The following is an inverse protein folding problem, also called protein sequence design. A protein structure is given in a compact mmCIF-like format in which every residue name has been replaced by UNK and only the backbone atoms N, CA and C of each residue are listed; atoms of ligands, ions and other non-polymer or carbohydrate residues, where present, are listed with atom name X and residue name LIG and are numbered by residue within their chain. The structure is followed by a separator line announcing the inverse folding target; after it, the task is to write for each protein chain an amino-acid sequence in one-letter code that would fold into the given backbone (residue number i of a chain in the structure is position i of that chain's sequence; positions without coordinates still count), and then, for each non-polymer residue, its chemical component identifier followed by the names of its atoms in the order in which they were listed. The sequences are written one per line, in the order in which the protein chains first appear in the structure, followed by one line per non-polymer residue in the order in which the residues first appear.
data_IF_419995930946
#
_entry.id   IF_419995930946
#
_cell.length_a   1.000
_cell.length_b   1.000
_cell.length_c   1.000
_cell.angle_alpha   90.00
_cell.angle_beta   90.00
_cell.angle_gamma   90.00
#
_symmetry.space_group_name_H-M   'P 1'
#
loop_
_entity.id
_entity.type
_entity.pdbx_description
1 polymer ?
#
# COMPACT_ATOMS: atom_id res chain seq x y z
N UNK A 1 22.78 -18.96 5.28
CA UNK A 1 21.42 -19.07 5.33
C UNK A 1 20.95 -17.63 5.27
N UNK A 2 20.07 -17.56 4.54
CA UNK A 2 19.27 -16.57 4.23
C UNK A 2 18.20 -16.10 5.31
N UNK A 3 18.84 -15.15 5.87
CA UNK A 3 18.14 -14.15 6.54
C UNK A 3 16.55 -14.04 6.75
N UNK A 4 15.55 -14.19 7.79
CA UNK A 4 14.15 -14.03 7.35
C UNK A 4 13.91 -12.46 6.71
N UNK A 5 13.56 -12.51 5.43
CA UNK A 5 12.94 -11.23 5.01
C UNK A 5 11.87 -11.56 5.47
N UNK A 6 11.56 -11.14 6.35
CA UNK A 6 9.78 -10.69 6.63
C UNK A 6 9.50 -9.86 6.04
N UNK A 7 7.89 -10.59 5.19
CA UNK A 7 7.36 -10.02 3.74
C UNK A 7 6.27 -9.35 4.89
N UNK A 8 5.73 -8.51 5.09
CA UNK A 8 4.52 -8.14 5.39
C UNK A 8 3.61 -7.33 4.06
N UNK A 9 2.44 -8.71 3.95
CA UNK A 9 1.68 -8.33 2.30
C UNK A 9 0.61 -7.33 3.43
N UNK A 10 0.25 -6.49 2.47
CA UNK A 10 -0.72 -5.62 2.64
C UNK A 10 -1.57 -6.13 2.06
N UNK A 11 -2.61 -6.88 2.11
CA UNK A 11 -4.02 -7.93 1.52
C UNK A 11 -4.91 -6.76 0.84
N UNK A 12 -5.75 -7.35 -0.32
CA UNK A 12 -6.82 -6.77 -0.54
C UNK A 12 -7.81 -6.46 0.14
N UNK A 13 -7.84 -6.51 1.27
CA UNK A 13 -9.28 -6.39 2.26
C UNK A 13 -8.35 -6.01 3.45
N UNK A 14 -8.38 -5.10 3.57
CA UNK A 14 -7.68 -4.19 4.86
C UNK A 14 -8.43 -4.64 6.09
N UNK A 15 -9.83 -4.79 5.99
CA UNK A 15 -10.67 -5.74 7.12
C UNK A 15 -10.30 -6.90 8.44
N UNK A 16 -9.54 -7.77 7.02
CA UNK A 16 -8.94 -8.80 7.66
C UNK A 16 -7.35 -8.91 8.47
N UNK A 17 -6.42 -7.49 8.08
CA UNK A 17 -5.38 -7.15 8.66
C UNK A 17 -5.26 -6.63 9.63
N UNK A 18 -6.35 -6.09 10.09
CA UNK A 18 -6.29 -5.32 11.54
C UNK A 18 -6.76 -5.97 12.12
N UNK A 19 -6.13 -6.04 13.33
CA UNK A 19 -6.47 -7.39 14.26
C UNK A 19 -6.65 -6.42 15.77
N UNK A 20 -6.08 -5.48 15.84
CA UNK A 20 -5.90 -4.91 17.34
C UNK A 20 -6.76 -4.34 17.82
N UNK A 21 -7.31 -3.82 19.30
CA UNK A 21 -8.49 -3.27 19.61
C UNK A 21 -8.06 -1.93 19.60
N UNK A 22 -7.07 -1.21 18.89
CA UNK A 22 -6.81 0.47 18.75
C UNK A 22 -6.20 0.56 17.73
N UNK A 23 -6.31 1.74 17.26
CA UNK A 23 -5.51 2.16 16.09
C UNK A 23 -3.83 2.00 16.42
N UNK A 24 -3.42 2.34 17.52
CA UNK A 24 -2.16 2.87 18.22
C UNK A 24 -1.71 1.33 18.20
N UNK A 25 -2.46 0.24 18.67
CA UNK A 25 -2.15 -0.84 19.49
C UNK A 25 -2.05 -1.82 17.99
N UNK A 26 -2.83 -1.54 17.02
CA UNK A 26 -2.11 -2.19 15.30
C UNK A 26 -0.51 -1.43 14.92
N UNK A 27 -0.36 -0.47 15.49
CA UNK A 27 0.63 0.53 15.04
C UNK A 27 2.16 -0.56 15.42
N UNK A 28 1.78 -0.87 16.31
CA UNK A 28 2.63 -1.48 17.70
C UNK A 28 2.34 -3.03 17.11
N UNK A 29 1.72 -3.62 16.99
CA UNK A 29 1.81 -4.61 16.66
C UNK A 29 2.85 -5.94 16.02
N UNK A 30 3.24 -6.69 17.09
CA UNK A 30 4.12 -7.48 16.42
C UNK A 30 5.44 -6.96 16.97
N UNK A 31 5.59 -5.97 17.47
CA UNK A 31 6.83 -4.93 17.94
C UNK A 31 7.08 -5.18 19.49
N UNK A 32 8.20 -5.59 19.40
CA UNK A 32 8.40 -6.03 21.26
C UNK A 32 8.98 -4.77 22.13
N UNK A 33 9.42 -3.77 21.92
CA UNK A 33 9.28 -2.61 22.33
C UNK A 33 9.10 -1.21 21.17
N UNK A 34 8.01 -1.15 20.75
CA UNK A 34 7.86 0.25 19.85
C UNK A 34 8.57 1.47 20.33
N UNK A 35 8.77 2.35 19.26
CA UNK A 35 9.46 3.71 19.68
C UNK A 35 8.14 4.36 19.76
N UNK A 36 7.28 4.63 20.68
CA UNK A 36 6.28 5.43 21.06
C UNK A 36 6.61 7.00 20.35
N UNK A 37 7.52 7.79 20.37
CA UNK A 37 8.24 8.50 19.65
C UNK A 37 7.96 8.28 18.08
N UNK A 38 7.96 7.59 17.46
CA UNK A 38 7.79 7.19 16.21
C UNK A 38 6.28 7.25 16.00
N UNK A 39 5.83 6.42 16.43
CA UNK A 39 4.33 6.06 16.58
C UNK A 39 3.34 7.24 16.60
N UNK A 40 3.78 7.97 17.86
CA UNK A 40 3.35 9.63 17.90
C UNK A 40 3.42 10.22 16.53
N UNK A 41 4.48 10.51 16.17
CA UNK A 41 4.53 11.36 15.01
C UNK A 41 4.23 11.13 13.60
N UNK A 42 4.02 9.26 13.19
CA UNK A 42 3.35 8.76 12.30
C UNK A 42 1.72 8.97 12.04
N UNK A 43 1.25 8.68 13.83
CA UNK A 43 -1.02 9.17 13.79
C UNK A 43 -0.46 10.61 13.44
N UNK A 44 -0.17 11.53 13.79
CA UNK A 44 0.01 12.85 13.70
C UNK A 44 0.18 12.86 12.29
N UNK A 45 1.05 12.90 11.18
CA UNK A 45 1.82 13.07 10.24
C UNK A 45 0.37 12.34 9.34
N UNK A 46 -0.32 11.45 9.43
CA UNK A 46 -1.11 10.29 8.90
C UNK A 46 -2.68 10.96 9.19
N UNK A 47 -2.81 12.12 10.44
CA UNK A 47 -3.91 12.75 10.73
C UNK A 47 -5.12 11.39 11.30
N UNK A 48 -4.50 10.53 12.39
CA UNK A 48 -4.73 9.20 12.67
C UNK A 48 -4.64 9.66 14.29
N UNK A 49 -4.13 11.15 14.94
CA UNK A 49 -4.33 11.01 16.30
C UNK A 49 -5.70 11.31 16.73
N UNK A 50 -6.83 11.93 16.30
CA UNK A 50 -8.42 11.54 16.46
C UNK A 50 -8.44 10.23 16.84
N UNK A 51 -8.25 9.37 16.18
CA UNK A 51 -8.54 7.65 15.96
C UNK A 51 -7.65 7.09 16.72
N UNK A 52 -6.89 7.09 17.28
CA UNK A 52 -5.95 6.49 18.38
C UNK A 52 -6.61 5.23 18.97
N UNK A 53 -7.41 5.51 20.27
CA UNK A 53 -7.65 4.80 20.84
C UNK A 53 -9.17 3.78 20.35
N UNK A 54 -9.71 3.73 18.96
CA UNK A 54 -10.61 3.88 17.84
C UNK A 54 -10.32 2.44 17.49
N UNK A 55 -11.16 1.29 17.57
CA UNK A 55 -11.15 -0.02 16.90
C UNK A 55 -10.96 0.33 15.58
N UNK A 56 -10.10 -0.51 14.45
CA UNK A 56 -9.72 -0.01 13.23
C UNK A 56 -10.96 -0.58 12.86
N UNK A 57 -11.87 -1.55 12.55
CA UNK A 57 -12.86 -1.55 12.24
C UNK A 57 -14.08 -0.65 12.00
N UNK A 58 -13.85 0.58 12.92
CA UNK A 58 -14.95 1.22 12.67
C UNK A 58 -14.54 2.63 11.98
N UNK A 59 -13.37 2.40 11.36
CA UNK A 59 -12.47 3.33 10.82
C UNK A 59 -13.47 3.49 9.10
N UNK A 60 -13.09 4.63 8.26
CA UNK A 60 -13.66 4.67 7.04
C UNK A 60 -12.85 3.90 6.34
N UNK A 61 -12.81 3.75 4.98
CA UNK A 61 -11.88 2.64 3.91
C UNK A 61 -10.67 3.87 3.57
N UNK A 62 -10.26 4.60 3.97
CA UNK A 62 -9.37 5.89 3.45
C UNK A 62 -8.80 5.75 4.99
N UNK A 63 -9.78 5.67 5.98
CA UNK A 63 -8.62 6.10 7.63
C UNK A 63 -8.22 4.32 7.07
N UNK A 64 -8.88 3.66 7.31
CA UNK A 64 -7.71 1.93 7.43
C UNK A 64 -6.78 1.69 6.42
N UNK A 65 -6.48 2.22 5.75
CA UNK A 65 -5.29 2.68 4.38
C UNK A 65 -3.99 3.81 5.12
N UNK A 66 -4.94 4.67 5.46
CA UNK A 66 -3.76 5.54 6.36
C UNK A 66 -3.00 4.64 7.42
N UNK A 67 -4.23 4.10 7.87
CA UNK A 67 -3.33 2.81 9.58
C UNK A 67 -2.55 1.74 8.68
N UNK A 68 -3.04 1.07 7.68
CA UNK A 68 -1.59 0.59 6.73
C UNK A 68 -0.64 0.49 6.66
N UNK A 69 -0.65 2.01 6.00
CA UNK A 69 0.17 2.98 5.94
C UNK A 69 1.38 3.16 6.86
N UNK A 70 0.61 4.04 8.27
CA UNK A 70 1.37 3.67 9.26
C UNK A 70 2.01 2.27 9.97
N UNK A 71 1.74 1.47 10.29
CA UNK A 71 1.75 0.26 10.48
C UNK A 71 2.93 -0.40 9.65
N UNK A 72 3.21 0.46 8.47
CA UNK A 72 4.19 0.04 7.51
C UNK A 72 5.20 0.81 7.43
N UNK A 73 5.26 2.15 8.22
CA UNK A 73 6.30 3.19 8.35
C UNK A 73 7.12 3.09 9.91
N UNK A 74 5.85 2.39 10.88
CA UNK A 74 6.50 1.70 12.11
C UNK A 74 7.33 0.64 12.02
N UNK A 75 6.87 -0.29 11.67
CA UNK A 75 7.34 -1.90 11.45
C UNK A 75 8.79 -1.89 10.97
N UNK A 76 9.32 -1.18 10.68
CA UNK A 76 10.42 -0.87 9.57
C UNK A 76 10.90 -1.49 8.73
N UNK A 77 9.89 -2.33 8.11
CA UNK A 77 10.48 -3.03 6.97
C UNK A 77 11.09 -2.37 5.69
N UNK A 78 11.57 -2.80 5.07
CA UNK A 78 12.17 -2.50 3.54
C UNK A 78 11.42 -2.35 2.45
N UNK A 79 10.82 -3.88 2.50
CA UNK A 79 10.19 -4.39 1.72
C UNK A 79 8.64 -4.31 1.83
N UNK A 80 7.61 -3.73 1.37
CA UNK A 80 6.39 -3.74 1.20
C UNK A 80 5.29 -3.92 0.32
N UNK A 81 4.24 -4.81 0.68
CA UNK A 81 3.79 -5.07 -0.54
C UNK A 81 1.66 -4.71 -0.61
N UNK A 82 1.58 -3.92 -1.90
CA UNK A 82 0.24 -3.66 -1.16
C UNK A 82 -0.53 -3.94 -2.48
N UNK A 83 -2.19 -4.81 -2.03
CA UNK A 83 -2.37 -5.60 -3.20
C UNK A 83 -4.02 -4.59 -2.68
N UNK A 84 -4.02 -4.45 -4.05
CA UNK A 84 -5.37 -3.33 -5.17
C UNK A 84 -5.90 -2.49 -3.66
N UNK A 85 -4.51 -1.56 -3.35
CA UNK A 85 -4.90 -0.46 -2.25
C UNK A 85 -5.69 0.73 -2.90
N UNK A 86 -6.24 0.94 -3.63
CA UNK A 86 -7.18 1.89 -3.81
C UNK A 86 -8.64 1.26 -4.35
N UNK A 87 -9.11 0.02 -4.57
CA UNK A 87 -10.22 -0.70 -4.14
C UNK A 87 -11.06 -0.33 -3.44
N UNK A 88 -12.35 0.12 -4.54
CA UNK A 88 -13.32 1.07 -3.93
C UNK A 88 -13.47 2.57 -3.37
N UNK A 89 -12.05 3.16 -3.39
CA UNK A 89 -12.24 4.41 -3.09
C UNK A 89 -12.46 5.44 -4.41
N UNK A 90 -12.71 6.14 -4.05
CA UNK A 90 -12.86 7.95 -4.89
C UNK A 90 -11.93 7.84 -5.40
N UNK A 91 -11.87 8.89 -6.58
CA UNK A 91 -10.31 9.91 -6.62
C UNK A 91 -9.84 10.61 -5.53
N UNK A 92 -10.41 11.24 -4.78
CA UNK A 92 -9.59 12.16 -4.20
C UNK A 92 -8.56 11.23 -2.52
N UNK A 93 -9.60 9.90 -2.51
CA UNK A 93 -9.02 8.81 -1.42
C UNK A 93 -7.68 8.32 -2.32
N UNK A 94 -7.79 7.82 -3.53
CA UNK A 94 -6.76 7.42 -4.23
C UNK A 94 -6.02 8.27 -4.25
N UNK A 95 -5.89 9.68 -4.36
CA UNK A 95 -4.94 10.55 -4.55
C UNK A 95 -4.06 10.37 -3.34
N UNK A 96 -4.49 10.39 -2.05
CA UNK A 96 -4.52 10.39 -0.76
C UNK A 96 -3.50 9.47 -1.00
N UNK A 97 -4.02 8.28 -0.64
CA UNK A 97 -3.09 6.58 -1.11
C UNK A 97 -1.95 6.89 -1.82
N UNK A 98 -1.88 7.24 -2.83
CA UNK A 98 -0.95 7.46 -3.93
C UNK A 98 0.68 8.57 -3.34
N UNK A 99 -0.04 9.77 -2.29
CA UNK A 99 0.43 10.70 -2.44
C UNK A 99 1.66 9.69 -0.62
N UNK A 100 1.03 8.81 -0.34
CA UNK A 100 1.19 8.19 1.21
C UNK A 100 2.23 7.26 0.90
N UNK A 101 2.23 6.39 -0.68
CA UNK A 101 2.89 5.62 -0.99
C UNK A 101 4.43 5.67 -1.29
N UNK A 102 4.21 7.15 -1.63
CA UNK A 102 5.56 7.98 -2.56
C UNK A 102 6.18 8.44 -1.30
N UNK A 103 5.47 9.26 -0.26
CA UNK A 103 6.60 9.16 0.83
C UNK A 103 7.36 8.01 1.04
N UNK A 104 6.32 6.44 1.60
CA UNK A 104 7.15 5.46 1.79
C UNK A 104 8.48 4.92 1.12
N UNK A 105 7.73 5.29 -0.85
CA UNK A 105 9.31 5.01 -1.27
C UNK A 105 10.59 6.38 -1.28
N UNK A 106 10.12 7.50 -0.72
CA UNK A 106 11.05 8.39 -0.46
C UNK A 106 11.97 8.09 0.54
N UNK A 107 11.26 7.94 1.75
CA UNK A 107 11.72 6.56 2.72
C UNK A 107 13.41 5.73 2.93
N UNK A 108 13.06 5.54 1.36
CA UNK A 108 13.61 3.78 0.37
C UNK A 108 12.93 2.86 1.17
N UNK A 109 11.91 2.58 1.08
CA UNK A 109 11.23 1.05 0.84
C UNK A 109 11.01 1.08 -0.42
N UNK A 110 11.14 -0.32 -0.71
CA UNK A 110 11.07 -1.06 -1.69
C UNK A 110 9.27 -1.37 -1.98
N UNK A 111 8.74 -0.85 -2.68
CA UNK A 111 7.28 -0.90 -2.65
C UNK A 111 6.44 -1.55 -3.74
N UNK A 112 6.35 -3.03 -3.82
CA UNK A 112 5.19 -3.35 -5.07
C UNK A 112 3.96 -3.63 -4.72
N UNK A 113 3.04 -3.20 -6.00
CA UNK A 113 2.00 -2.79 -5.80
C UNK A 113 0.80 -4.00 -6.92
N UNK A 114 0.31 -4.71 -6.18
CA UNK A 114 -1.05 -5.58 -7.33
C UNK A 114 -1.91 -4.69 -7.65
N UNK A 115 -2.17 -4.39 -8.56
CA UNK A 115 -3.68 -3.45 -9.03
C UNK A 115 -3.73 -3.90 -10.38
N UNK A 116 -5.16 -3.01 -11.02
CA UNK A 116 -5.03 -3.26 -12.35
C UNK A 116 -6.04 -1.76 -12.71
N UNK A 117 -5.26 -0.83 -11.71
CA UNK A 117 -5.48 0.59 -11.79
C UNK A 117 -4.95 1.55 -12.47
N UNK A 118 -4.60 1.65 -13.86
CA UNK A 118 -4.28 2.06 -14.84
C UNK A 118 -3.60 3.83 -14.08
N UNK A 119 -4.84 4.81 -13.62
CA UNK A 119 -4.29 5.72 -13.37
C UNK A 119 -3.44 5.95 -12.58
N UNK A 120 -3.77 5.05 -10.84
CA UNK A 120 -3.00 4.86 -10.17
C UNK A 120 -1.67 4.61 -10.36
N UNK A 121 -1.14 3.54 -11.36
CA UNK A 121 0.08 2.62 -11.75
C UNK A 121 0.60 4.57 -12.27
N UNK A 122 0.00 5.11 -12.93
CA UNK A 122 1.13 6.05 -13.68
C UNK A 122 1.11 7.61 -13.14
N UNK A 123 0.62 6.92 -11.24
CA UNK A 123 0.99 8.11 -10.31
C UNK A 123 1.88 7.82 -9.41
N UNK A 124 2.17 6.49 -9.55
CA UNK A 124 2.56 6.49 -8.25
C UNK A 124 3.71 5.61 -8.77
N UNK A 125 3.83 4.28 -9.41
CA UNK A 125 5.07 3.38 -9.91
C UNK A 125 5.87 4.03 -10.90
N UNK A 126 7.33 3.39 -10.71
CA UNK A 126 8.16 3.78 -11.61
C UNK A 126 8.59 2.65 -12.84
N UNK A 127 7.52 1.76 -12.28
CA UNK A 127 8.08 0.33 -13.04
C UNK A 127 6.98 -0.43 -13.30
N UNK A 128 6.53 -1.41 -14.17
CA UNK A 128 5.41 -2.31 -13.98
C UNK A 128 5.91 -3.44 -14.88
N UNK A 129 5.50 -4.64 -13.65
CA UNK A 129 5.44 -6.19 -13.72
C UNK A 129 4.51 -6.42 -14.35
N UNK A 130 4.37 -7.12 -15.98
CA UNK A 130 3.02 -7.80 -16.07
C UNK A 130 3.37 -8.98 -16.05
N UNK A 131 2.12 -9.68 -15.57
CA UNK A 131 2.49 -11.00 -15.08
C UNK A 131 0.87 -12.01 -16.03
N UNK A 132 1.24 -12.95 -16.91
CA UNK A 132 0.26 -13.31 -17.94
C UNK A 132 0.31 -14.96 -17.37
N UNK A 133 -0.47 -15.55 -17.17
CA UNK A 133 -0.34 -17.62 -17.09
C UNK A 133 1.03 -18.02 -16.37
N UNK A 134 1.82 -17.07 -15.32
CA UNK A 134 2.59 -17.70 -14.16
C UNK A 134 3.96 -16.73 -15.13
N UNK A 135 4.02 -16.64 -16.48
CA UNK A 135 5.07 -15.88 -16.91
C UNK A 135 5.05 -14.43 -17.14
N UNK A 136 6.38 -13.51 -16.82
CA UNK A 136 6.52 -12.24 -17.37
C UNK A 136 6.94 -11.94 -18.25
N UNK A 137 5.90 -11.29 -19.19
CA UNK A 137 6.54 -10.81 -20.68
C UNK A 137 7.11 -9.73 -21.01
N UNK A 138 6.77 -9.02 -19.94
CA UNK A 138 6.65 -7.26 -20.07
C UNK A 138 7.23 -6.96 -18.97
N UNK A 139 8.30 -6.20 -18.80
CA UNK A 139 8.64 -5.29 -17.81
C UNK A 139 9.38 -3.66 -18.27
N UNK A 140 7.98 -3.27 -18.01
CA UNK A 140 8.32 -1.36 -18.54
C UNK A 140 8.25 -0.78 -17.20
N UNK A 141 8.98 0.95 -17.76
CA UNK A 141 9.28 1.58 -17.53
C UNK A 141 8.11 2.58 -17.39
N UNK A 142 7.73 3.17 -16.00
CA UNK A 142 6.52 4.27 -16.25
C UNK A 142 7.39 5.58 -16.55
N UNK A 143 7.27 5.61 -17.88
CA UNK A 143 7.80 7.13 -18.78
C UNK A 143 6.71 7.61 -20.01
N UNK A 144 6.58 8.75 -20.39
CA UNK A 144 5.58 9.60 -21.27
C UNK A 144 5.70 8.63 -22.64
N UNK A 145 6.71 8.19 -23.29
CA UNK A 145 7.00 7.08 -24.57
C UNK A 145 6.66 5.70 -24.10
N UNK A 146 6.25 5.43 -22.62
CA UNK A 146 5.89 3.99 -22.49
C UNK A 146 4.17 3.95 -22.56
N UNK A 147 3.75 4.90 -22.27
CA UNK A 147 2.18 5.18 -22.46
C UNK A 147 1.29 4.39 -22.96
N UNK A 148 1.60 4.37 -24.00
CA UNK A 148 0.62 3.68 -24.98
C UNK A 148 0.90 1.99 -24.91
N UNK A 149 2.03 1.35 -24.88
CA UNK A 149 2.50 0.16 -24.35
C UNK A 149 1.41 -0.38 -23.16
N UNK A 150 2.14 1.02 -22.05
CA UNK A 150 0.83 0.34 -20.53
C UNK A 150 -0.49 0.62 -20.93
N UNK A 151 -1.40 1.59 -21.43
CA UNK A 151 -2.12 1.61 -21.51
C UNK A 151 -3.09 0.03 -22.41
N UNK A 152 -2.24 -0.45 -23.26
CA UNK A 152 -2.57 -1.93 -23.92
C UNK A 152 -2.59 -3.19 -23.13
N UNK A 153 -1.33 -3.11 -21.99
CA UNK A 153 -1.57 -3.89 -21.06
C UNK A 153 -2.38 -3.84 -20.17
N UNK A 154 -3.28 -2.68 -19.23
CA UNK A 154 -4.22 -2.43 -19.14
C UNK A 154 -5.34 -2.90 -19.74
N UNK A 155 -6.14 -2.63 -20.73
CA UNK A 155 -7.03 -3.15 -21.53
C UNK A 155 -6.92 -4.23 -21.59
N UNK A 156 -6.57 -5.10 -22.19
CA UNK A 156 -6.33 -6.64 -21.83
C UNK A 156 -6.73 -7.66 -20.96
N UNK A 157 -6.80 -6.71 -19.67
CA UNK A 157 -7.02 -7.47 -18.31
C UNK A 157 -8.47 -7.26 -18.10
N UNK A 158 -9.02 -6.04 -18.76
CA UNK A 158 -10.84 -6.31 -18.49
C UNK A 158 -11.41 -6.81 -19.68
N UNK A 159 -10.49 -7.35 -20.32
CA UNK A 159 -11.81 -8.21 -21.52
C UNK A 159 -12.13 -10.35 -21.04
N UNK A 160 -11.28 -10.31 -19.82
CA UNK A 160 -10.87 -11.78 -19.70
C UNK A 160 -11.80 -11.64 -18.32
N UNK A 161 -12.38 -11.04 -17.96
CA UNK A 161 -13.82 -11.20 -16.73
C UNK A 161 -14.69 -11.40 -17.58
N UNK A 162 -15.45 -11.87 -18.87
CA UNK A 162 -16.63 -12.06 -18.84
C UNK A 162 -16.69 -14.02 -19.07
#
# INVERSE_FOLDING_TARGET
GLGDVYKRQVMQDVNYELFADSVEAECSFGIRNPDQTLVNATLEELGLTPYRERHPNTLSGGQKQRVAVAVSMICGKDLLVFDEPTSGLDFDSMTQVAGLIRRLSDMGKVIFIVTHDFEFVCRTCSRVLHFDEGEMPDDVSVIMEALPKLRELFSVSDGKER
#
